data_IF_270659797201
#
_entry.id   IF_270659797201
#
_cell.length_a   1.000
_cell.length_b   1.000
_cell.length_c   1.000
_cell.angle_alpha   90.00
_cell.angle_beta   90.00
_cell.angle_gamma   90.00
#
_symmetry.space_group_name_H-M   'P 1'
#
loop_
_entity.id
_entity.type
_entity.pdbx_description
1 polymer ?
#
# COMPACT_ATOMS: atom_id res chain seq x y z
N UNK A 1 -3.20 22.04 9.96
CA UNK A 1 -1.74 22.38 10.67
C UNK A 1 -0.89 22.01 10.20
N UNK A 2 0.50 22.01 10.45
CA UNK A 2 1.62 21.34 9.85
C UNK A 2 1.09 19.65 9.76
N UNK A 3 1.60 18.67 8.93
CA UNK A 3 1.41 17.74 8.34
C UNK A 3 1.98 16.77 9.45
N UNK A 4 1.97 16.26 10.53
CA UNK A 4 2.78 14.93 11.14
C UNK A 4 3.16 13.48 10.81
N UNK A 5 4.17 12.83 10.64
CA UNK A 5 4.22 11.70 10.33
C UNK A 5 5.59 11.04 10.92
N UNK A 6 4.94 9.72 11.67
CA UNK A 6 5.90 8.85 12.08
C UNK A 6 7.12 8.19 11.24
N UNK A 7 8.29 9.32 11.25
CA UNK A 7 9.43 8.21 10.59
C UNK A 7 10.44 7.57 11.21
N UNK A 8 10.31 6.16 10.77
CA UNK A 8 10.61 5.13 10.78
C UNK A 8 11.92 5.29 11.14
N UNK A 9 12.39 5.80 9.86
CA UNK A 9 14.04 6.18 10.48
C UNK A 9 15.06 6.92 11.40
N UNK A 10 13.65 7.48 12.08
CA UNK A 10 13.82 7.99 13.67
C UNK A 10 13.55 7.70 14.90
N UNK A 11 12.28 6.98 14.62
CA UNK A 11 11.19 6.66 15.45
C UNK A 11 10.33 7.93 16.47
N UNK A 12 10.28 8.62 15.84
CA UNK A 12 9.29 9.68 16.03
C UNK A 12 8.62 10.90 15.13
N UNK A 13 7.91 10.90 15.56
CA UNK A 13 6.48 12.27 15.10
C UNK A 13 7.51 13.54 14.33
N UNK A 14 7.86 13.73 13.26
CA UNK A 14 8.00 14.93 12.68
C UNK A 14 6.95 15.67 11.58
N UNK A 15 7.45 17.01 11.95
CA UNK A 15 7.07 17.35 10.81
C UNK A 15 7.31 17.58 9.43
N UNK A 16 6.26 17.31 8.50
CA UNK A 16 6.08 16.91 7.69
C UNK A 16 6.72 18.29 6.32
N UNK A 17 8.49 17.68 5.91
CA UNK A 17 8.44 19.12 4.87
C UNK A 17 8.95 18.65 3.79
N UNK A 18 8.36 19.18 2.50
CA UNK A 18 8.65 17.98 1.33
C UNK A 18 10.17 18.84 1.12
N UNK A 19 10.97 18.32 -0.02
CA UNK A 19 11.84 18.69 -0.93
C UNK A 19 11.80 19.69 -1.87
N UNK A 20 10.52 19.77 -2.17
CA UNK A 20 9.92 20.79 -3.47
C UNK A 20 8.84 20.70 -2.50
N UNK A 21 8.54 22.04 -2.24
CA UNK A 21 6.99 22.68 -1.80
C UNK A 21 5.92 22.61 -2.50
N UNK A 22 6.14 22.87 -4.26
CA UNK A 22 5.36 22.48 -5.47
C UNK A 22 5.04 21.02 -5.78
N UNK A 23 5.64 20.29 -5.33
CA UNK A 23 5.69 18.45 -5.61
C UNK A 23 5.95 17.50 -4.74
N UNK A 24 5.02 17.08 -3.92
CA UNK A 24 5.29 15.59 -2.88
C UNK A 24 5.83 14.28 -4.03
N UNK A 25 6.62 13.97 -3.68
CA UNK A 25 7.11 12.64 -4.18
C UNK A 25 7.18 11.69 -3.37
N UNK A 26 6.26 10.83 -3.88
CA UNK A 26 6.08 9.37 -2.82
C UNK A 26 6.44 7.96 -3.86
N UNK A 27 7.15 7.08 -3.18
CA UNK A 27 6.74 5.89 -3.77
C UNK A 27 6.41 4.93 -2.44
N UNK A 28 5.46 4.00 -3.10
CA UNK A 28 5.43 2.74 -1.78
C UNK A 28 5.61 1.61 -2.46
N UNK A 29 6.21 0.80 -1.90
CA UNK A 29 6.66 -0.93 -2.67
C UNK A 29 5.13 -1.31 -2.63
N UNK A 30 4.60 -1.91 -4.20
CA UNK A 30 3.34 -2.58 -4.23
C UNK A 30 3.70 -4.49 -4.70
N UNK A 31 2.92 -5.25 -4.81
CA UNK A 31 2.47 -6.27 -4.36
C UNK A 31 3.17 -7.29 -5.74
N UNK A 32 3.73 -8.32 -5.61
CA UNK A 32 4.41 -9.49 -6.20
C UNK A 32 2.73 -9.63 -6.99
N UNK A 33 3.26 -9.74 -8.36
CA UNK A 33 1.60 -10.46 -8.64
C UNK A 33 1.77 -11.76 -9.00
N UNK A 34 1.44 -12.52 -8.12
CA UNK A 34 1.47 -13.84 -8.64
C UNK A 34 0.39 -14.82 -8.47
N UNK A 35 -0.32 -14.25 -7.65
CA UNK A 35 -1.91 -14.64 -6.89
C UNK A 35 -2.64 -13.52 -6.88
N UNK A 36 -4.00 -13.68 -6.55
CA UNK A 36 -4.69 -13.29 -6.11
C UNK A 36 -4.99 -12.01 -4.80
N UNK A 37 -5.08 -10.53 -5.00
CA UNK A 37 -4.54 -9.83 -3.54
C UNK A 37 -5.48 -10.63 -2.33
N UNK A 38 -4.54 -11.14 -1.11
CA UNK A 38 -5.44 -10.63 0.03
C UNK A 38 -5.48 -9.49 0.88
N UNK A 39 -6.29 -9.29 2.41
CA UNK A 39 -6.94 -8.15 2.89
C UNK A 39 -5.30 -7.63 3.46
N UNK A 40 -3.98 -8.64 3.57
CA UNK A 40 -2.36 -8.16 3.91
C UNK A 40 -2.18 -7.25 2.65
N UNK A 41 -2.61 -7.59 1.62
CA UNK A 41 -2.46 -6.46 0.28
C UNK A 41 -2.79 -5.77 0.48
N UNK A 42 -4.19 -5.79 0.69
CA UNK A 42 -4.88 -4.30 0.76
C UNK A 42 -4.74 -3.12 1.97
N UNK A 43 -4.03 -3.54 2.67
CA UNK A 43 -4.53 -2.70 4.14
C UNK A 43 -3.20 -1.56 3.62
N UNK A 44 -2.02 -2.01 2.88
CA UNK A 44 -0.72 -0.97 2.90
C UNK A 44 -1.39 -0.07 1.53
N UNK A 45 -1.99 -0.54 0.85
CA UNK A 45 -2.96 0.05 -0.63
C UNK A 45 -3.67 1.15 0.28
N UNK A 46 -4.64 0.77 0.87
CA UNK A 46 -5.75 1.80 1.79
C UNK A 46 -5.25 2.71 2.74
N UNK A 47 -3.85 2.73 3.64
CA UNK A 47 -3.44 3.42 4.31
C UNK A 47 -2.69 4.11 3.26
N UNK A 48 -2.04 3.94 2.02
CA UNK A 48 -1.14 4.87 1.35
C UNK A 48 -2.08 5.65 0.58
N UNK A 49 -3.61 5.36 0.03
CA UNK A 49 -4.18 5.79 -0.63
C UNK A 49 -4.88 7.17 0.60
N UNK A 50 -4.89 6.91 1.94
CA UNK A 50 -5.40 7.45 2.75
C UNK A 50 -4.21 9.04 3.03
N UNK A 51 -3.10 8.58 3.04
CA UNK A 51 -2.07 9.55 3.01
C UNK A 51 -1.82 10.69 1.46
N UNK A 52 -1.91 9.69 0.41
CA UNK A 52 -2.12 10.61 -0.97
C UNK A 52 -3.51 11.31 -1.04
N UNK A 53 -4.43 11.55 -0.30
CA UNK A 53 -5.49 12.03 -0.47
C UNK A 53 -5.40 13.02 0.05
N UNK A 54 -4.95 12.91 1.40
CA UNK A 54 -4.30 14.00 2.49
C UNK A 54 -3.59 15.00 1.56
N UNK A 55 -2.26 14.63 1.30
CA UNK A 55 -1.06 15.15 0.46
C UNK A 55 -1.66 15.93 -1.10
N UNK A 56 -2.60 15.84 -1.27
CA UNK A 56 -3.62 15.84 -1.86
C UNK A 56 -4.05 17.72 -2.07
N UNK A 57 -4.89 17.19 -1.08
CA UNK A 57 -5.97 17.98 0.19
C UNK A 57 -4.75 19.46 0.00
N UNK A 58 -3.67 19.05 0.83
CA UNK A 58 -2.39 20.36 1.64
C UNK A 58 -1.36 21.16 0.41
N UNK A 59 -1.22 19.86 -0.33
CA UNK A 59 -0.09 20.32 -1.74
C UNK A 59 -0.42 20.36 -3.13
N UNK A 60 -0.22 21.34 -4.06
CA UNK A 60 -0.22 21.52 -5.05
C UNK A 60 -0.46 20.18 -6.06
N UNK A 61 0.73 19.55 -5.78
CA UNK A 61 0.54 18.39 -6.57
C UNK A 61 1.65 17.30 -5.66
N UNK A 62 1.16 16.13 -6.29
CA UNK A 62 1.74 14.66 -5.45
C UNK A 62 2.14 13.99 -6.49
N UNK A 63 3.40 13.47 -6.27
CA UNK A 63 3.65 12.46 -7.84
C UNK A 63 3.88 11.13 -7.08
N UNK A 64 2.70 10.05 -7.32
CA UNK A 64 2.82 8.97 -6.25
C UNK A 64 2.99 7.49 -7.22
N UNK A 65 4.19 6.96 -7.19
CA UNK A 65 4.65 5.66 -7.66
C UNK A 65 4.36 4.25 -6.73
N UNK A 66 3.78 3.55 -7.28
CA UNK A 66 3.70 1.87 -7.20
C UNK A 66 4.17 1.19 -7.63
N UNK A 67 5.00 0.43 -7.62
CA UNK A 67 5.44 -1.33 -8.77
C UNK A 67 4.84 -1.99 -8.68
N UNK A 68 4.32 -2.69 -9.75
CA UNK A 68 4.56 -4.20 -9.88
C UNK A 68 5.49 -5.01 -9.95
N UNK A 69 5.83 -5.67 -8.70
CA UNK A 69 6.95 -6.98 -8.85
C UNK A 69 6.00 -8.29 -9.29
N UNK A 70 6.60 -8.51 -11.10
CA UNK A 70 6.23 -9.41 -12.24
C UNK A 70 7.29 -9.98 -12.80
N UNK A 71 8.37 -10.24 -12.27
CA UNK A 71 9.41 -11.16 -12.06
C UNK A 71 9.60 -11.39 -10.66
N UNK A 72 9.25 -12.75 -10.06
CA UNK A 72 9.95 -13.23 -8.70
C UNK A 72 10.17 -15.00 -8.89
N UNK A 73 10.91 -15.48 -8.47
CA UNK A 73 10.58 -16.51 -7.72
C UNK A 73 9.48 -17.44 -7.16
N UNK A 74 8.12 -16.70 -6.81
CA UNK A 74 6.65 -17.40 -6.62
C UNK A 74 6.18 -17.34 -8.05
N UNK A 75 6.65 -16.22 -8.61
CA UNK A 75 5.42 -15.99 -10.29
C UNK A 75 6.39 -17.45 -10.84
N UNK A 76 8.04 -17.69 -10.73
CA UNK A 76 8.47 -18.44 -11.66
C UNK A 76 7.95 -20.03 -11.07
N UNK A 77 7.63 -20.25 -10.22
CA UNK A 77 6.75 -21.04 -9.35
C UNK A 77 6.05 -21.93 -9.96
N UNK A 78 4.62 -20.60 -10.08
CA UNK A 78 3.92 -20.95 -10.36
C UNK A 78 3.53 -20.48 -11.95
N UNK A 79 4.25 -20.16 -13.03
CA UNK A 79 4.99 -20.47 -14.39
C UNK A 79 4.63 -22.10 -14.88
N UNK A 80 5.52 -22.16 -13.34
CA UNK A 80 6.10 -24.02 -13.86
C UNK A 80 5.07 -24.73 -13.25
N UNK A 81 4.37 -24.19 -12.56
CA UNK A 81 3.21 -25.10 -12.38
C UNK A 81 1.83 -25.00 -13.25
N UNK A 82 1.88 -24.47 -13.67
CA UNK A 82 0.32 -23.91 -14.57
C UNK A 82 1.02 -24.23 -15.98
N UNK A 83 1.76 -24.26 -16.55
CA UNK A 83 2.66 -24.35 -17.70
C UNK A 83 2.14 -22.90 -18.48
N UNK A 84 1.91 -21.56 -17.85
CA UNK A 84 1.76 -20.37 -18.35
C UNK A 84 2.82 -19.60 -18.17
N UNK A 85 3.30 -18.99 -19.05
CA UNK A 85 4.19 -17.78 -19.40
C UNK A 85 3.76 -16.55 -17.88
N UNK A 86 4.98 -15.85 -17.51
CA UNK A 86 4.85 -15.20 -16.76
C UNK A 86 4.14 -13.31 -16.83
N UNK A 87 4.20 -13.11 -17.89
CA UNK A 87 3.41 -12.57 -18.36
C UNK A 87 2.38 -12.44 -18.49
N UNK A 88 1.26 -13.73 -18.53
CA UNK A 88 0.41 -13.83 -18.96
C UNK A 88 -0.40 -13.76 -17.63
N UNK A 89 0.85 -14.65 -16.69
CA UNK A 89 0.16 -14.51 -14.96
C UNK A 89 0.23 -13.49 -14.48
N UNK A 90 1.39 -12.95 -14.18
CA UNK A 90 1.62 -10.99 -13.98
C UNK A 90 0.43 -10.35 -14.16
N UNK A 91 -0.31 -10.31 -15.95
CA UNK A 91 -1.10 -9.48 -16.83
C UNK A 91 -2.77 -9.63 -16.09
N UNK A 92 -3.37 -11.05 -15.90
CA UNK A 92 -4.07 -11.67 -14.91
C UNK A 92 -4.25 -11.27 -13.66
N UNK A 93 -3.29 -11.28 -12.89
CA UNK A 93 -2.96 -10.93 -11.29
C UNK A 93 -3.09 -9.55 -10.93
N UNK A 94 -2.36 -8.54 -12.09
CA UNK A 94 -2.48 -7.03 -11.80
C UNK A 94 -4.03 -6.61 -11.93
N UNK A 95 -4.27 -7.16 -13.38
CA UNK A 95 -5.87 -6.60 -13.53
C UNK A 95 -6.83 -6.87 -12.43
N UNK A 96 -6.73 -7.95 -11.72
CA UNK A 96 -7.65 -8.36 -10.39
C UNK A 96 -7.22 -7.54 -8.92
N UNK A 97 -6.02 -7.28 -9.02
CA UNK A 97 -5.51 -6.37 -7.90
C UNK A 97 -5.71 -4.81 -8.17
N UNK A 98 -6.09 -4.56 -9.57
CA UNK A 98 -6.42 -3.11 -9.51
C UNK A 98 -8.23 -3.01 -9.59
N UNK A 99 -8.89 -4.04 -9.66
CA UNK A 99 -9.87 -4.48 -9.92
C UNK A 99 -10.66 -4.29 -8.27
N UNK A 100 -9.68 -5.20 -7.48
CA UNK A 100 -10.18 -5.25 -6.23
C UNK A 100 -9.65 -3.91 -5.11
N UNK A 101 -8.62 -3.64 -5.41
CA UNK A 101 -7.80 -2.11 -4.98
C UNK A 101 -9.05 -1.25 -4.82
N UNK A 102 -9.51 -0.94 -6.40
CA UNK A 102 -10.40 0.14 -7.15
C UNK A 102 -11.88 -0.07 -6.22
N UNK A 103 -12.14 -1.45 -6.08
CA UNK A 103 -13.64 -1.80 -5.37
C UNK A 103 -13.58 -1.22 -3.98
N UNK A 104 -11.97 -0.98 -3.27
CA UNK A 104 -12.02 -0.60 -1.45
C UNK A 104 -11.67 1.24 -1.98
N UNK A 105 -12.22 1.48 -3.12
CA UNK A 105 -11.86 2.95 -3.17
C UNK A 105 -10.88 3.80 -3.14
N UNK A 106 -9.82 2.62 -3.61
CA UNK A 106 -8.73 3.07 -3.36
C UNK A 106 -7.57 4.04 -4.76
N UNK A 107 -7.04 5.25 -4.92
CA UNK A 107 -7.06 5.62 -6.07
C UNK A 107 -6.00 5.01 -6.57
N UNK A 108 -5.34 5.19 -8.26
CA UNK A 108 -4.45 4.87 -8.45
C UNK A 108 -3.08 5.44 -8.23
N UNK A 109 -2.35 5.00 -8.60
CA UNK A 109 -0.31 5.74 -8.47
C UNK A 109 -0.66 7.00 -10.05
N UNK A 110 -0.09 7.60 -9.74
CA UNK A 110 0.21 8.40 -11.01
C UNK A 110 1.48 7.42 -11.96
N UNK A 111 2.06 6.47 -11.42
CA UNK A 111 2.76 5.92 -12.27
C UNK A 111 3.08 4.32 -11.55
N UNK A 112 2.72 3.38 -12.30
CA UNK A 112 2.47 1.91 -11.88
C UNK A 112 3.96 1.25 -12.73
N UNK A 113 4.95 1.44 -12.10
CA UNK A 113 6.03 0.47 -12.93
C UNK A 113 6.41 -0.74 -12.69
N UNK A 114 6.67 -1.27 -13.89
CA UNK A 114 6.79 -2.92 -13.66
C UNK A 114 8.11 -3.10 -13.46
N UNK A 115 8.48 -4.41 -12.72
CA UNK A 115 10.20 -4.58 -13.00
C UNK A 115 10.76 -5.12 -14.35
N UNK A 116 9.82 -6.11 -14.60
CA UNK A 116 10.37 -6.51 -16.35
C UNK A 116 10.56 -5.29 -17.33
N UNK A 117 10.20 -4.12 -16.68
CA UNK A 117 10.02 -3.13 -17.49
C UNK A 117 11.59 -2.10 -17.46
N UNK A 118 12.34 -2.10 -16.18
CA UNK A 118 13.10 -1.80 -15.67
C UNK A 118 14.38 -2.07 -15.78
N UNK A 119 14.72 -3.07 -16.73
CA UNK A 119 15.65 -4.29 -16.17
C UNK A 119 17.48 -3.37 -16.59
N UNK A 120 17.03 -2.56 -17.65
CA UNK A 120 18.53 -1.56 -18.07
C UNK A 120 18.70 -0.31 -16.84
N UNK A 121 17.67 -0.15 -16.24
CA UNK A 121 18.01 0.88 -14.77
C UNK A 121 18.74 -0.18 -13.58
N UNK A 122 17.62 -1.77 -13.83
CA UNK A 122 18.60 -2.24 -12.78
C UNK A 122 20.11 -2.53 -12.90
N UNK A 123 20.46 -3.33 -14.33
CA UNK A 123 21.73 -2.97 -15.08
C UNK A 123 22.47 -1.85 -14.22
N UNK A 124 22.43 -0.98 -14.71
CA UNK A 124 23.01 0.53 -14.93
C UNK A 124 23.36 0.50 -13.08
N UNK A 125 22.62 0.17 -12.72
CA UNK A 125 22.88 0.58 -10.86
C UNK A 125 23.61 -0.49 -10.17
N UNK A 126 23.41 -1.50 -10.56
CA UNK A 126 24.18 -2.63 -10.46
C UNK A 126 25.75 -2.08 -11.22
N UNK A 127 25.97 -1.91 -12.09
CA UNK A 127 27.22 -1.38 -12.89
C UNK A 127 27.84 -0.25 -11.58
N UNK A 128 27.05 0.39 -11.43
CA UNK A 128 27.20 1.64 -10.58
C UNK A 128 27.72 1.29 -8.78
N UNK A 129 27.27 0.36 -8.81
CA UNK A 129 27.68 -0.16 -7.47
C UNK A 129 28.52 -0.92 -7.57
N UNK A 130 29.38 -2.08 -8.42
CA UNK A 130 30.30 -2.44 -8.60
C UNK A 130 31.44 -1.28 -9.08
N UNK A 131 31.40 -0.27 -9.47
CA UNK A 131 32.32 0.65 -9.81
C UNK A 131 33.19 1.47 -8.63
N UNK A 132 32.09 1.82 -8.09
CA UNK A 132 31.88 2.35 -6.41
C UNK A 132 32.43 1.05 -5.46
N UNK A 133 32.76 0.23 -5.56
CA UNK A 133 33.20 -0.97 -4.56
C UNK A 133 31.83 -1.83 -3.73
N UNK A 134 30.84 -1.37 -3.92
CA UNK A 134 29.75 -1.70 -3.02
C UNK A 134 29.03 -2.84 -3.61
N UNK A 135 29.34 -3.47 -4.57
CA UNK A 135 28.99 -4.70 -5.14
C UNK A 135 30.17 -5.33 -5.83
N UNK A 136 30.06 -6.74 -6.24
CA UNK A 136 30.99 -7.86 -6.62
C UNK A 136 30.18 -8.99 -7.07
N UNK A 137 30.85 -9.09 -8.34
CA UNK A 137 30.39 -10.76 -9.18
C UNK A 137 30.71 -11.56 -8.96
N UNK A 138 30.27 -12.48 -8.67
CA UNK A 138 30.68 -14.02 -8.30
C UNK A 138 29.58 -15.39 -8.65
N UNK A 139 30.35 -15.98 -9.52
CA UNK A 139 29.82 -17.37 -9.91
C UNK A 139 28.37 -17.23 -10.85
N UNK A 140 28.45 -15.94 -11.94
CA UNK A 140 27.19 -15.39 -12.40
C UNK A 140 26.20 -14.33 -11.92
N UNK A 141 26.61 -14.40 -9.93
CA UNK A 141 25.47 -13.36 -9.37
C UNK A 141 26.27 -12.22 -9.33
N UNK A 142 25.64 -11.27 -9.02
CA UNK A 142 25.64 -9.80 -8.13
C UNK A 142 25.14 -9.87 -7.06
N UNK A 143 26.80 -9.21 -6.43
CA UNK A 143 25.96 -9.38 -4.60
C UNK A 143 26.34 -7.86 -4.12
N UNK A 144 25.73 -7.17 -3.55
CA UNK A 144 25.71 -6.07 -2.63
C UNK A 144 26.75 -6.63 -1.36
N UNK A 145 27.99 -5.61 -1.00
CA UNK A 145 28.91 -6.22 -0.40
C UNK A 145 28.32 -5.04 0.97
N UNK A 146 27.58 -6.01 1.89
CA UNK A 146 27.13 -5.00 3.51
C UNK A 146 27.96 -4.32 4.02
N UNK A 147 29.12 -4.88 4.19
CA UNK A 147 30.27 -4.47 5.03
C UNK A 147 30.86 -3.10 3.97
N UNK A 148 30.41 -3.23 3.19
CA UNK A 148 31.30 -1.95 2.12
C UNK A 148 30.07 -0.69 2.83
N UNK A 149 29.06 -1.06 3.81
CA UNK A 149 28.13 0.63 3.77
C UNK A 149 28.32 0.39 5.78
N UNK A 150 29.03 0.97 6.07
CA UNK A 150 28.84 1.40 7.64
C UNK A 150 27.97 0.93 8.34
N UNK A 151 27.23 1.64 7.70
CA UNK A 151 25.62 2.19 8.78
C UNK A 151 24.45 1.22 8.13
N UNK A 152 24.83 0.69 7.63
CA UNK A 152 24.01 -0.83 7.12
C UNK A 152 23.19 -1.10 8.46
N UNK A 153 22.05 -1.32 8.32
CA UNK A 153 21.34 -1.57 9.72
C UNK A 153 20.09 0.05 10.39
N UNK A 154 20.38 0.99 9.71
CA UNK A 154 20.04 2.48 10.62
C UNK A 154 18.85 2.09 10.53
N UNK A 155 17.83 1.87 9.44
CA UNK A 155 16.63 1.86 9.61
C UNK A 155 16.18 0.60 10.64
N UNK A 156 16.33 -0.55 10.44
CA UNK A 156 16.09 -1.65 11.04
C UNK A 156 16.23 -1.66 12.90
N UNK A 157 17.31 -0.93 13.04
CA UNK A 157 18.18 -0.68 14.09
C UNK A 157 18.82 -1.93 14.72
N UNK A 158 18.71 -3.14 13.55
CA UNK A 158 19.83 -4.53 13.67
C UNK A 158 20.87 -3.97 13.57
N UNK A 159 21.57 -4.78 14.84
CA UNK A 159 23.48 -4.66 14.68
C UNK A 159 23.83 -5.75 13.68
N UNK A 160 24.83 -5.60 13.27
CA UNK A 160 25.56 -6.70 12.54
C UNK A 160 25.32 -8.56 12.85
N UNK A 161 25.39 -8.66 14.32
CA UNK A 161 25.43 -10.08 15.03
C UNK A 161 24.11 -10.57 14.75
N UNK A 162 23.03 -9.59 14.56
CA UNK A 162 21.57 -10.35 14.56
C UNK A 162 21.37 -10.24 13.33
N UNK A 163 21.44 -9.34 12.04
CA UNK A 163 21.91 -9.73 10.58
C UNK A 163 22.16 -11.28 10.89
N UNK A 164 23.56 -11.40 10.88
CA UNK A 164 23.97 -12.70 10.69
C UNK A 164 23.85 -14.02 11.56
N UNK A 165 23.00 -13.99 12.79
CA UNK A 165 22.42 -14.96 13.46
C UNK A 165 20.97 -14.99 13.05
N UNK A 166 20.19 -14.35 11.80
CA UNK A 166 19.16 -14.44 11.42
C UNK A 166 19.17 -15.69 10.54
N UNK A 167 20.78 -14.85 9.81
CA UNK A 167 20.93 -16.15 8.79
C UNK A 167 21.77 -17.36 8.78
N UNK A 168 20.86 -18.28 9.34
CA UNK A 168 21.07 -19.38 10.20
C UNK A 168 21.11 -20.60 9.08
N UNK A 169 21.60 -20.12 7.61
CA UNK A 169 21.65 -21.51 6.59
C UNK A 169 23.41 -21.06 6.21
N UNK A 170 23.67 -22.36 5.96
CA UNK A 170 25.43 -21.88 5.12
C UNK A 170 25.44 -21.05 4.07
N UNK A 171 26.62 -20.50 4.26
CA UNK A 171 26.95 -18.78 3.77
C UNK A 171 27.10 -19.69 2.19
N UNK A 172 26.23 -19.20 1.43
CA UNK A 172 26.44 -19.65 -0.24
C UNK A 172 27.78 -19.41 -0.53
N UNK A 173 28.25 -20.56 -1.48
CA UNK A 173 29.65 -20.66 -1.56
C UNK A 173 29.99 -18.84 -2.31
N UNK A 174 29.43 -18.76 -3.05
CA UNK A 174 29.82 -17.13 -3.91
C UNK A 174 29.58 -15.87 -2.99
N UNK A 175 29.10 -15.94 -1.65
CA UNK A 175 28.84 -14.62 -0.94
C UNK A 175 30.52 -14.80 0.15
N UNK A 176 30.80 -13.34 -0.06
CA UNK A 176 32.02 -12.84 0.49
C UNK A 176 31.37 -13.01 2.25
N UNK A 177 30.69 -12.14 2.43
CA UNK A 177 29.98 -12.34 3.86
C UNK A 177 28.06 -12.97 4.18
N UNK A 178 28.11 -13.61 5.32
CA UNK A 178 26.57 -13.96 5.14
C UNK A 178 25.44 -13.14 4.72
N UNK A 179 25.66 -12.08 5.41
CA UNK A 179 24.76 -10.48 5.04
C UNK A 179 24.63 -10.35 3.63
N UNK A 180 25.66 -10.19 3.17
CA UNK A 180 25.57 -10.05 1.70
C UNK A 180 24.21 -10.53 0.58
N UNK A 181 24.00 -9.35 -0.05
CA UNK A 181 22.29 -9.86 -0.49
C UNK A 181 22.68 -9.72 -2.25
N UNK A 182 21.92 -10.74 -3.05
CA UNK A 182 21.58 -10.44 -4.39
C UNK A 182 21.27 -9.45 -5.19
N UNK A 183 21.64 -8.72 -5.98
CA UNK A 183 21.40 -7.85 -6.77
C UNK A 183 21.12 -8.48 -8.25
N UNK A 184 22.01 -9.48 -8.60
CA UNK A 184 21.32 -10.42 -9.80
C UNK A 184 21.84 -11.25 -9.79
N UNK A 185 20.98 -12.70 -10.13
CA UNK A 185 20.99 -13.98 -10.11
C UNK A 185 20.54 -14.46 -11.50
N UNK A 186 21.83 -15.65 -11.76
CA UNK A 186 21.62 -16.66 -13.05
C UNK A 186 19.88 -17.30 -13.14
N UNK A 187 20.15 -17.10 -14.38
CA UNK A 187 18.59 -17.41 -14.43
C UNK A 187 19.00 -18.64 -15.73
N UNK A 188 17.98 -20.24 -15.26
CA UNK A 188 18.08 -21.44 -16.27
C UNK A 188 17.32 -20.91 -17.85
N UNK A 189 17.72 -21.62 -18.59
CA UNK A 189 16.81 -21.30 -19.59
C UNK A 189 15.56 -21.79 -19.52
N UNK A 190 15.10 -22.50 -18.59
CA UNK A 190 13.17 -22.83 -18.40
C UNK A 190 12.73 -21.54 -17.52
N UNK A 191 13.81 -20.73 -17.28
CA UNK A 191 13.01 -19.56 -16.11
C UNK A 191 13.15 -17.94 -17.23
N UNK A 192 12.53 -16.71 -16.50
CA UNK A 192 12.89 -15.92 -17.51
C UNK A 192 13.94 -14.84 -16.90
N UNK A 193 14.62 -14.40 -18.05
CA UNK A 193 16.05 -13.94 -17.62
C UNK A 193 16.17 -13.13 -18.99
N UNK A 194 17.60 -12.29 -18.61
CA UNK A 194 18.03 -10.62 -19.81
C UNK A 194 19.40 -11.24 -19.50
N UNK A 195 19.89 -10.56 -20.99
CA UNK A 195 20.96 -10.86 -20.78
C UNK A 195 21.90 -9.52 -19.82
N UNK A 196 22.83 -9.63 -19.59
CA UNK A 196 23.34 -8.58 -18.40
C UNK A 196 25.18 -8.66 -19.00
N UNK A 197 26.11 -7.63 -18.41
CA UNK A 197 27.41 -7.44 -18.39
C UNK A 197 28.10 -9.25 -17.54
N UNK A 198 27.29 -10.11 -16.86
CA UNK A 198 27.33 -11.36 -15.90
C UNK A 198 27.08 -12.06 -16.26
N UNK A 199 26.47 -12.24 -17.28
CA UNK A 199 25.73 -13.08 -18.05
C UNK A 199 23.93 -13.63 -18.10
N UNK A 200 23.47 -14.28 -18.29
CA UNK A 200 22.15 -14.51 -18.54
C UNK A 200 21.32 -14.13 -17.23
N UNK A 201 20.28 -13.58 -16.89
CA UNK A 201 19.94 -13.48 -14.98
C UNK A 201 18.64 -12.80 -14.81
N UNK A 202 18.95 -12.45 -13.76
CA UNK A 202 17.68 -11.43 -13.22
C UNK A 202 17.70 -11.34 -12.30
N UNK A 203 16.82 -9.78 -11.91
CA UNK A 203 17.16 -9.09 -10.61
C UNK A 203 17.07 -9.55 -9.23
N UNK A 204 17.60 -9.77 -8.34
CA UNK A 204 17.11 -9.70 -7.07
C UNK A 204 16.15 -8.70 -6.83
N UNK A 205 15.24 -9.32 -5.52
CA UNK A 205 14.06 -8.79 -4.78
C UNK A 205 14.30 -6.98 -4.94
N UNK A 206 14.97 -6.84 -4.59
CA UNK A 206 15.52 -5.15 -3.64
C UNK A 206 15.96 -4.20 -5.16
N UNK A 207 16.50 -4.49 -5.91
CA UNK A 207 17.13 -3.73 -6.83
C UNK A 207 16.02 -3.12 -7.49
N UNK A 208 15.09 -3.63 -7.79
CA UNK A 208 13.55 -3.22 -8.57
C UNK A 208 13.39 -1.93 -8.23
N UNK A 209 12.97 -1.62 -6.62
CA UNK A 209 12.53 -0.52 -5.96
C UNK A 209 13.36 0.56 -5.98
N UNK A 210 14.68 -0.02 -5.47
CA UNK A 210 15.88 1.12 -5.72
C UNK A 210 15.94 1.92 -7.35
N UNK A 211 16.03 0.96 -8.71
CA UNK A 211 16.22 1.58 -9.32
C UNK A 211 14.69 2.32 -10.04
N UNK A 212 13.42 1.61 -9.98
CA UNK A 212 12.28 2.52 -10.36
C UNK A 212 11.99 3.34 -9.79
N UNK A 213 11.89 3.74 -8.24
CA UNK A 213 11.93 4.80 -7.58
C UNK A 213 13.14 5.76 -7.93
N UNK A 214 14.25 5.44 -8.20
CA UNK A 214 14.96 6.58 -8.79
C UNK A 214 14.81 7.63 -10.12
N UNK A 215 14.75 6.35 -10.72
CA UNK A 215 13.77 6.91 -12.38
C UNK A 215 12.46 7.95 -12.61
N UNK A 216 11.52 7.66 -11.51
CA UNK A 216 10.14 8.09 -11.60
C UNK A 216 10.74 9.73 -10.44
N UNK A 217 11.17 9.54 -9.50
CA UNK A 217 11.19 10.32 -8.75
C UNK A 217 12.53 10.92 -7.99
N UNK A 218 13.65 10.74 -8.70
CA UNK A 218 15.22 10.82 -8.84
C UNK A 218 15.73 10.57 -7.33
N UNK A 219 16.91 10.79 -7.08
CA UNK A 219 17.92 9.67 -6.01
C UNK A 219 17.64 9.94 -4.64
N UNK A 220 16.92 11.03 -4.11
CA UNK A 220 16.03 11.42 -3.07
C UNK A 220 14.93 11.97 -3.03
N UNK A 221 14.00 11.31 -2.46
CA UNK A 221 12.51 11.55 -2.53
C UNK A 221 12.11 12.12 -1.35
N UNK A 222 10.67 12.46 -1.05
CA UNK A 222 10.28 13.05 0.14
C UNK A 222 9.89 11.55 0.94
N UNK A 223 8.71 10.91 0.56
CA UNK A 223 7.71 9.60 1.96
C UNK A 223 8.63 8.25 0.51
N UNK A 224 8.75 7.25 1.12
CA UNK A 224 9.10 6.03 1.29
C UNK A 224 8.07 4.85 1.96
N UNK A 225 6.73 4.31 1.41
CA UNK A 225 5.93 3.68 2.09
C UNK A 225 6.20 1.92 1.90
N UNK A 226 5.49 1.16 3.37
CA UNK A 226 5.21 0.01 2.80
C UNK A 226 4.78 -0.52 4.37
N UNK A 227 4.34 -2.03 4.05
CA UNK A 227 4.12 -2.85 5.44
C UNK A 227 5.27 -2.87 6.44
N UNK A 228 5.39 -3.12 7.73
CA UNK A 228 6.35 -3.11 8.77
C UNK A 228 7.08 -4.30 8.53
N UNK A 229 6.90 -5.71 7.73
CA UNK A 229 7.88 -6.64 7.31
C UNK A 229 8.90 -6.25 6.07
N UNK A 230 8.75 -5.00 5.39
CA UNK A 230 9.64 -4.42 4.40
C UNK A 230 10.70 -3.81 5.20
N UNK A 231 10.22 -3.05 5.92
CA UNK A 231 11.47 -2.28 6.77
C UNK A 231 13.15 -3.43 6.61
N UNK A 232 13.17 -4.46 6.88
CA UNK A 232 13.80 -5.71 6.45
C UNK A 232 13.45 -6.73 6.30
N UNK A 233 14.59 -7.43 5.14
CA UNK A 233 15.51 -6.54 4.72
C UNK A 233 15.24 -5.72 3.44
N UNK A 234 13.80 -5.45 3.19
CA UNK A 234 13.75 -4.56 1.85
C UNK A 234 13.79 -3.45 1.67
N UNK A 235 13.66 -2.63 2.67
CA UNK A 235 13.69 -1.18 2.52
C UNK A 235 15.23 -0.85 3.26
N UNK A 236 15.77 -1.57 4.19
CA UNK A 236 17.36 -1.56 4.15
C UNK A 236 17.74 -1.69 3.06
N UNK A 237 17.36 -2.93 2.22
CA UNK A 237 18.51 -2.70 1.30
C UNK A 237 18.43 -2.20 -0.04
N UNK A 238 17.22 -1.31 -0.19
CA UNK A 238 17.13 -0.23 -1.23
C UNK A 238 17.95 0.77 -0.51
N UNK A 239 17.58 1.42 0.61
CA UNK A 239 18.71 2.32 0.98
C UNK A 239 20.14 2.06 0.69
N UNK A 240 20.45 1.13 1.27
CA UNK A 240 21.87 0.73 0.84
C UNK A 240 22.16 0.91 -0.65
N UNK A 241 22.00 0.13 -1.73
CA UNK A 241 21.13 0.39 -3.04
C UNK A 241 21.67 1.50 -3.48
N UNK A 242 20.24 2.41 -3.03
CA UNK A 242 20.31 3.39 -3.82
C UNK A 242 21.71 4.79 -3.45
N UNK A 243 21.40 4.85 -2.11
CA UNK A 243 22.92 5.93 -1.29
C UNK A 243 24.02 5.14 -1.68
N UNK A 244 24.71 4.04 -1.75
CA UNK A 244 26.31 3.56 -2.19
C UNK A 244 25.76 3.75 -3.96
N UNK A 245 25.05 3.90 -4.58
CA UNK A 245 24.67 4.16 -6.17
C UNK A 245 24.80 5.41 -6.37
N UNK A 246 24.19 6.37 -5.29
CA UNK A 246 23.81 8.03 -5.70
C UNK A 246 24.96 8.55 -4.93
N UNK A 247 25.57 8.55 -4.20
CA UNK A 247 26.19 8.99 -3.22
C UNK A 247 25.59 9.78 -2.09
N UNK A 248 24.41 9.21 -2.40
CA UNK A 248 23.46 10.69 -1.41
C UNK A 248 23.49 10.28 0.34
N UNK A 249 22.74 11.16 0.93
CA UNK A 249 22.79 10.77 2.35
C UNK A 249 21.74 10.09 2.41
N UNK A 250 20.53 10.69 1.97
CA UNK A 250 19.34 10.04 2.20
C UNK A 250 18.73 9.78 0.91
N UNK A 251 18.10 8.37 0.56
CA UNK A 251 17.53 7.70 -0.15
C UNK A 251 15.87 8.45 -0.02
N UNK A 252 14.94 8.50 1.04
CA UNK A 252 13.77 8.86 1.50
C UNK A 252 14.22 9.66 2.37
N UNK A 253 13.43 11.17 2.58
CA UNK A 253 13.18 11.95 3.92
C UNK A 253 12.02 11.26 4.86
N UNK A 254 11.32 11.06 4.93
CA UNK A 254 10.32 10.09 5.72
C UNK A 254 9.89 9.06 5.29
N UNK A 255 10.22 8.03 6.41
CA UNK A 255 9.97 6.03 6.28
C UNK A 255 8.39 5.87 6.25
N UNK A 256 7.47 5.58 6.03
CA UNK A 256 6.16 5.22 6.51
C UNK A 256 5.52 4.21 6.74
N UNK A 257 5.68 3.03 7.58
CA UNK A 257 5.47 1.61 7.60
C UNK A 257 3.73 1.84 8.39
N UNK A 258 2.69 0.66 7.67
CA UNK A 258 1.99 0.35 8.19
C UNK A 258 2.02 -0.79 9.06
N UNK A 259 1.22 -1.16 10.55
CA UNK A 259 1.43 -2.19 10.81
C UNK A 259 1.04 -3.57 10.47
N UNK A 260 1.36 -5.16 11.20
CA UNK A 260 0.68 -5.95 10.70
C UNK A 260 -0.64 -6.62 11.00
N UNK A 261 -0.95 -7.20 9.81
CA UNK A 261 -2.65 -7.71 9.68
C UNK A 261 -2.33 -9.29 10.27
N UNK A 262 -3.40 -9.45 11.48
CA UNK A 262 -3.23 -10.60 11.76
C UNK A 262 -4.81 -11.23 11.63
N UNK A 263 -5.07 -12.34 11.42
CA UNK A 263 -6.62 -13.07 11.39
C UNK A 263 -6.47 -13.94 12.36
N UNK A 264 -7.85 -13.55 13.65
CA UNK A 264 -7.88 -13.99 14.71
C UNK A 264 -6.90 -14.48 15.48
N UNK A 265 -6.36 -13.54 15.53
CA UNK A 265 -4.77 -13.44 16.38
C UNK A 265 -3.44 -14.31 15.62
N UNK A 266 -4.14 -14.85 14.70
CA UNK A 266 -2.68 -15.44 14.16
C UNK A 266 -2.78 -14.70 12.86
N UNK A 267 -1.04 -15.30 12.61
CA UNK A 267 -0.26 -14.67 11.28
C UNK A 267 -1.16 -15.18 10.03
N UNK A 268 -1.22 -14.46 9.37
CA UNK A 268 -1.44 -15.19 7.78
C UNK A 268 -0.77 -15.83 7.04
N UNK A 269 -1.04 -17.12 7.17
CA UNK A 269 -0.37 -17.75 6.31
C UNK A 269 -1.20 -18.91 5.16
N UNK A 270 -0.77 -18.92 3.50
CA UNK A 270 -1.01 -20.50 3.15
C UNK A 270 -1.10 -21.73 3.75
N UNK A 271 -0.20 -22.00 4.47
CA UNK A 271 0.02 -23.27 5.28
C UNK A 271 -1.19 -23.85 6.49
N UNK A 272 -1.97 -22.10 7.17
CA UNK A 272 -2.55 -22.32 8.07
C UNK A 272 -3.81 -22.11 7.18
N UNK A 273 -3.94 -21.92 6.21
CA UNK A 273 -5.61 -21.79 5.48
C UNK A 273 -6.53 -20.48 5.73
N UNK A 274 -5.53 -19.57 6.87
CA UNK A 274 -6.55 -18.81 6.95
C UNK A 274 -6.35 -16.97 6.34
N UNK A 275 -5.99 -17.28 5.03
CA UNK A 275 -5.64 -16.21 4.19
C UNK A 275 -6.97 -15.56 3.53
N UNK A 276 -7.81 -14.36 3.49
CA UNK A 276 -9.14 -14.28 2.91
C UNK A 276 -8.24 -13.30 1.63
N UNK A 277 -8.72 -13.74 0.71
CA UNK A 277 -8.96 -12.69 -0.74
C UNK A 277 -9.84 -11.60 -0.24
N UNK A 278 -9.05 -10.41 -0.64
CA UNK A 278 -10.26 -9.28 -1.24
C UNK A 278 -11.81 -9.84 -1.70
N UNK A 279 -11.44 -10.36 -2.71
CA UNK A 279 -12.63 -10.89 -4.11
C UNK A 279 -13.63 -11.24 -2.97
N UNK A 280 -13.21 -12.11 -2.23
CA UNK A 280 -13.61 -13.35 -1.49
C UNK A 280 -14.73 -12.66 -0.36
N UNK A 281 -13.77 -11.52 -0.09
CA UNK A 281 -14.53 -10.63 1.12
C UNK A 281 -15.70 -9.73 0.36
N UNK A 282 -15.54 -8.73 -0.95
CA UNK A 282 -16.19 -8.56 -1.52
C UNK A 282 -17.62 -9.21 -2.05
N UNK A 283 -17.79 -10.75 -1.97
CA UNK A 283 -19.05 -11.62 -2.21
C UNK A 283 -19.78 -10.97 -0.96
N UNK A 284 -19.29 -10.57 0.48
CA UNK A 284 -19.88 -10.70 1.32
C UNK A 284 -20.35 -9.97 2.22
N UNK A 285 -18.91 -8.81 1.64
CA UNK A 285 -19.62 -6.86 1.96
C UNK A 285 -19.37 -6.40 1.12
N UNK A 286 -20.06 -5.14 1.58
CA UNK A 286 -19.63 -3.80 0.35
C UNK A 286 -18.01 -3.30 0.46
N UNK A 287 -17.53 -2.68 -0.22
CA UNK A 287 -16.05 -2.49 -0.87
C UNK A 287 -16.06 -1.39 0.60
N UNK A 288 -16.70 -0.51 0.72
CA UNK A 288 -16.15 0.47 1.53
C UNK A 288 -16.32 0.01 3.09
N UNK A 289 -17.07 -1.13 3.02
CA UNK A 289 -16.80 -1.88 4.96
C UNK A 289 -15.37 -2.28 5.07
N UNK A 290 -15.14 -2.99 3.75
CA UNK A 290 -13.80 -3.64 4.36
C UNK A 290 -12.70 -2.46 4.42
N UNK A 291 -13.01 -1.23 3.71
CA UNK A 291 -11.80 0.05 3.80
C UNK A 291 -12.07 0.50 5.43
N UNK A 292 -13.27 0.37 5.75
CA UNK A 292 -13.90 0.89 6.98
C UNK A 292 -13.12 0.26 8.11
N UNK A 293 -12.98 -0.88 7.76
CA UNK A 293 -12.44 -2.55 8.61
C UNK A 293 -10.98 -2.14 8.99
N UNK A 294 -10.38 -1.47 7.86
CA UNK A 294 -8.75 -1.78 7.32
C UNK A 294 -8.44 -0.42 8.33
N UNK A 295 -8.93 0.69 8.27
CA UNK A 295 -8.85 1.98 9.21
C UNK A 295 -9.46 2.20 10.18
N UNK A 296 -9.91 1.18 10.82
CA UNK A 296 -10.61 1.30 12.08
C UNK A 296 -9.58 1.29 12.89
N UNK A 297 -8.19 0.97 13.28
CA UNK A 297 -7.18 1.09 14.09
C UNK A 297 -6.08 2.11 13.41
N UNK A 298 -5.49 2.72 14.35
CA UNK A 298 -4.38 3.54 13.45
C UNK A 298 -3.35 2.77 12.68
N UNK A 299 -2.58 3.69 11.43
CA UNK A 299 -2.05 2.53 10.45
C UNK A 299 -1.13 1.93 10.96
N UNK A 300 -0.26 2.28 12.04
CA UNK A 300 0.90 1.57 12.36
C UNK A 300 0.80 0.14 13.43
N UNK A 301 -0.43 0.60 14.14
CA UNK A 301 -0.93 -0.53 14.59
C UNK A 301 -1.27 -2.08 14.21
N UNK A 302 -0.59 -2.68 15.20
CA UNK A 302 -1.34 -4.03 14.73
C UNK A 302 -2.60 -4.17 14.76
N UNK A 303 -3.05 -4.62 13.56
CA UNK A 303 -5.31 -4.81 13.41
C UNK A 303 -5.21 -6.29 13.36
N UNK A 304 -6.23 -6.65 13.84
CA UNK A 304 -6.17 -8.27 14.13
C UNK A 304 -8.19 -8.11 13.57
N UNK A 305 -7.93 -8.92 12.31
CA UNK A 305 -8.85 -8.77 11.26
C UNK A 305 -9.89 -10.15 12.03
N UNK A 306 -11.33 -10.10 11.75
CA UNK A 306 -12.31 -10.54 11.88
C UNK A 306 -13.61 -10.64 11.44
N UNK A 307 -14.10 -11.17 11.34
CA UNK A 307 -15.90 -11.21 11.07
C UNK A 307 -16.47 -10.16 11.75
N UNK A 308 -16.15 -9.96 12.93
CA UNK A 308 -17.04 -8.98 13.96
C UNK A 308 -16.48 -7.68 13.27
N UNK A 309 -15.41 -7.41 13.21
CA UNK A 309 -15.09 -6.32 12.69
C UNK A 309 -15.09 -5.64 11.46
N UNK A 310 -15.30 -6.42 10.44
CA UNK A 310 -16.02 -6.39 9.38
C UNK A 310 -17.83 -5.97 9.64
N UNK A 311 -18.76 -6.98 10.30
CA UNK A 311 -20.27 -6.38 10.47
C UNK A 311 -20.03 -5.24 11.54
N UNK A 312 -19.06 -4.73 12.01
CA UNK A 312 -19.16 -3.54 13.24
C UNK A 312 -19.00 -2.12 12.05
N UNK A 313 -17.95 -2.60 10.97
CA UNK A 313 -17.34 -1.60 10.15
C UNK A 313 -18.92 -1.36 8.88
N UNK A 314 -19.36 -2.44 8.39
CA UNK A 314 -20.93 -2.53 8.03
C UNK A 314 -21.71 -1.28 8.73
N UNK A 315 -21.99 -2.07 10.29
CA UNK A 315 -22.78 -1.03 10.73
C UNK A 315 -22.63 0.65 11.62
N UNK A 316 -21.51 0.44 11.33
CA UNK A 316 -20.38 2.10 11.81
C UNK A 316 -20.84 3.19 10.16
N UNK A 317 -21.01 2.22 8.87
CA UNK A 317 -21.24 2.99 7.18
C UNK A 317 -22.55 2.97 7.08
N UNK A 318 -23.37 2.10 8.23
CA UNK A 318 -24.94 2.45 7.60
C UNK A 318 -25.69 3.86 8.60
N UNK A 319 -25.20 3.96 9.36
CA UNK A 319 -25.26 5.46 10.28
C UNK A 319 -25.08 6.15 9.73
N UNK A 320 -24.08 5.93 8.96
CA UNK A 320 -23.65 7.51 8.15
C UNK A 320 -24.12 7.61 6.76
N UNK A 321 -24.54 6.71 6.23
CA UNK A 321 -25.15 6.48 4.86
C UNK A 321 -26.76 7.05 5.24
N UNK A 322 -27.26 6.48 6.23
CA UNK A 322 -28.68 7.00 7.19
C UNK A 322 -28.60 8.73 7.15
N UNK A 323 -27.45 9.45 7.49
CA UNK A 323 -27.58 10.22 7.60
C UNK A 323 -27.28 11.42 6.25
N UNK A 324 -26.93 10.45 5.32
CA UNK A 324 -25.98 10.96 3.93
C UNK A 324 -27.96 10.62 3.15
N UNK A 325 -28.55 9.95 3.59
CA UNK A 325 -29.81 9.95 2.94
C UNK A 325 -31.02 11.06 3.37
N UNK A 326 -30.42 11.25 4.66
CA UNK A 326 -31.52 12.09 4.87
C UNK A 326 -31.07 13.81 4.29
N UNK A 327 -30.21 14.08 4.19
CA UNK A 327 -29.76 14.90 3.45
C UNK A 327 -30.27 14.76 2.22
N UNK A 328 -30.03 14.02 1.36
CA UNK A 328 -30.40 13.87 0.05
C UNK A 328 -32.50 14.00 -0.44
N UNK A 329 -32.61 13.96 0.54
CA UNK A 329 -34.17 14.04 0.61
C UNK A 329 -34.86 15.16 1.26
N UNK A 330 -33.89 15.89 1.53
CA UNK A 330 -34.15 17.71 1.21
C UNK A 330 -33.54 18.36 0.16
N UNK A 331 -32.60 17.56 -0.71
CA UNK A 331 -31.68 18.01 -2.13
C UNK A 331 -31.17 16.96 -2.39
N UNK A 332 -31.67 16.66 -3.19
CA UNK A 332 -30.99 15.80 -4.46
C UNK A 332 -29.69 15.80 -4.87
N UNK A 333 -28.89 17.21 -4.96
CA UNK A 333 -28.06 17.86 -6.00
C UNK A 333 -26.91 17.37 -4.96
N UNK A 334 -27.05 17.43 -3.19
CA UNK A 334 -25.89 18.00 -2.48
C UNK A 334 -25.24 17.29 -3.12
N UNK A 335 -23.78 18.10 -2.69
CA UNK A 335 -22.37 17.73 -3.13
C UNK A 335 -21.42 17.60 -1.80
N UNK A 336 -20.19 17.34 -1.41
CA UNK A 336 -19.29 17.53 -0.75
C UNK A 336 -18.87 18.80 -1.24
N UNK A 337 -18.66 19.23 0.10
CA UNK A 337 -18.05 20.81 0.60
C UNK A 337 -16.95 21.46 0.08
N UNK A 338 -16.53 22.08 -0.72
CA UNK A 338 -15.19 22.60 -1.76
C UNK A 338 -13.79 22.46 -0.28
N UNK A 339 -13.92 22.66 0.74
CA UNK A 339 -13.05 22.62 2.17
C UNK A 339 -13.46 21.38 3.17
N UNK A 340 -12.24 20.45 3.26
CA UNK A 340 -12.40 19.26 4.09
C UNK A 340 -12.88 20.21 5.43
N UNK A 341 -13.38 19.09 6.58
CA UNK A 341 -14.12 19.70 7.97
C UNK A 341 -12.97 19.81 8.28
N UNK A 342 -12.03 21.08 9.19
CA UNK A 342 -11.01 21.70 10.35
C UNK A 342 -10.64 20.04 10.89
N UNK A 343 -11.53 19.44 11.64
CA UNK A 343 -11.47 18.57 12.39
C UNK A 343 -11.01 17.46 11.85
N UNK A 344 -11.48 16.83 11.10
CA UNK A 344 -11.44 15.66 10.26
C UNK A 344 -10.08 15.70 9.34
N UNK A 345 -9.55 17.06 8.96
CA UNK A 345 -8.04 17.22 8.54
C UNK A 345 -7.50 17.38 9.47
N UNK A 346 -7.14 17.72 10.84
CA UNK A 346 -6.51 18.08 11.84
C UNK A 346 -6.39 16.80 12.26
N UNK A 347 -7.17 15.49 12.51
CA UNK A 347 -6.65 14.28 13.04
C UNK A 347 -5.74 13.37 11.96
N UNK A 348 -6.24 13.61 10.57
CA UNK A 348 -5.42 13.34 9.46
C UNK A 348 -3.80 13.71 9.43
N UNK A 349 -3.58 15.21 9.36
CA UNK A 349 -2.79 15.70 9.75
C UNK A 349 -1.85 15.16 10.83
N UNK A 350 -2.52 14.64 11.88
CA UNK A 350 -1.91 13.90 13.03
C UNK A 350 -1.01 12.53 12.79
N UNK A 351 -0.43 12.48 11.81
CA UNK A 351 0.12 10.96 11.36
C UNK A 351 -1.44 10.48 11.18
N UNK A 352 -1.98 10.26 10.52
CA UNK A 352 -2.99 9.76 9.82
C UNK A 352 -3.85 9.22 10.66
N UNK A 353 -4.53 9.80 12.04
CA UNK A 353 -5.11 9.66 12.74
C UNK A 353 -6.78 9.25 12.51
N UNK A 354 -6.85 8.21 11.73
CA UNK A 354 -8.24 7.71 11.55
C UNK A 354 -9.23 7.40 12.50
N UNK A 355 -8.80 6.70 13.75
CA UNK A 355 -9.96 6.33 14.30
C UNK A 355 -10.52 7.64 15.31
N UNK A 356 -9.90 8.93 15.11
CA UNK A 356 -9.99 10.27 15.43
C UNK A 356 -10.92 11.07 14.48
N UNK A 357 -10.70 10.70 13.26
CA UNK A 357 -11.17 11.02 11.91
C UNK A 357 -12.96 10.56 11.62
N UNK A 358 -12.60 9.22 12.15
CA UNK A 358 -13.71 8.85 12.19
C UNK A 358 -14.76 8.83 13.46
N UNK A 359 -14.34 9.67 14.39
CA UNK A 359 -15.19 9.91 15.36
C UNK A 359 -16.00 11.66 14.97
N UNK A 360 -15.00 12.19 14.03
CA UNK A 360 -15.63 13.48 13.82
C UNK A 360 -16.84 13.35 12.54
N UNK A 361 -16.44 12.29 11.89
CA UNK A 361 -17.55 11.65 10.95
C UNK A 361 -18.78 11.22 11.39
N UNK A 362 -18.30 10.80 12.81
CA UNK A 362 -20.40 10.44 12.98
C UNK A 362 -20.77 11.76 14.13
N UNK A 363 -19.78 12.43 14.24
CA UNK A 363 -20.02 13.80 15.08
C UNK A 363 -20.86 14.33 13.61
N UNK A 364 -20.55 14.86 12.76
CA UNK A 364 -21.47 15.20 11.17
C UNK A 364 -22.17 14.25 11.05
N UNK A 365 -22.32 12.92 11.39
CA UNK A 365 -23.47 12.35 10.81
C UNK A 365 -24.69 12.67 11.66
N UNK A 366 -24.14 13.04 13.39
CA UNK A 366 -25.23 13.66 14.49
C UNK A 366 -25.22 14.82 14.23
N UNK A 367 -24.94 15.47 13.57
CA UNK A 367 -25.20 17.11 13.46
C UNK A 367 -26.22 17.22 12.20
N UNK A 368 -26.13 16.17 10.77
CA UNK A 368 -27.04 16.04 9.85
C UNK A 368 -27.94 15.56 10.63
N UNK A 369 -28.39 14.49 11.32
CA UNK A 369 -29.35 14.23 12.39
C UNK A 369 -30.24 14.68 13.54
N UNK A 370 -29.43 15.92 13.91
CA UNK A 370 -29.80 16.70 14.75
C UNK A 370 -30.51 18.38 14.05
N UNK A 371 -29.96 18.81 12.61
CA UNK A 371 -30.72 19.73 11.96
C UNK A 371 -31.88 19.49 12.44
N UNK A 372 -32.67 21.22 12.38
CA UNK A 372 -33.75 21.40 12.27
C UNK A 372 -34.60 22.08 11.17
N UNK A 373 -33.74 22.46 9.89
CA UNK A 373 -33.88 23.27 8.88
C UNK A 373 -33.06 22.74 7.93
N UNK A 374 -33.95 22.76 6.59
CA UNK A 374 -32.90 22.23 5.31
C UNK A 374 -31.78 22.73 5.10
N UNK A 375 -31.70 23.71 5.47
CA UNK A 375 -30.15 24.63 5.21
C UNK A 375 -29.43 24.11 5.94
N UNK A 376 -29.89 23.84 7.43
CA UNK A 376 -28.57 23.36 8.49
C UNK A 376 -28.34 21.51 7.89
N UNK A 377 -29.36 20.67 7.65
CA UNK A 377 -29.44 19.42 6.56
C UNK A 377 -28.38 19.52 5.46
N UNK A 378 -28.85 20.22 5.25
CA UNK A 378 -27.80 20.32 3.82
C UNK A 378 -26.32 20.34 4.02
N UNK A 379 -25.74 22.02 4.99
CA UNK A 379 -24.37 22.16 4.91
C UNK A 379 -23.71 21.27 5.89
N UNK A 380 -24.29 20.10 6.60
CA UNK A 380 -23.86 19.41 7.31
C UNK A 380 -23.59 18.05 6.65
N UNK A 381 -24.07 17.81 5.96
CA UNK A 381 -24.33 16.62 4.75
C UNK A 381 -23.33 16.89 3.81
N UNK A 382 -22.68 18.15 3.51
CA UNK A 382 -21.95 18.70 2.58
C UNK A 382 -20.74 18.29 3.26
N UNK A 383 -20.59 18.94 4.12
CA UNK A 383 -19.44 18.35 5.33
C UNK A 383 -18.77 16.77 5.43
N UNK A 384 -19.96 16.02 5.54
CA UNK A 384 -19.98 14.49 5.87
C UNK A 384 -19.39 13.93 4.64
N UNK A 385 -19.85 14.84 3.30
CA UNK A 385 -19.67 14.03 2.64
C UNK A 385 -17.99 14.28 2.35
N UNK A 386 -17.56 15.16 2.35
CA UNK A 386 -16.16 15.94 1.93
C UNK A 386 -15.27 14.86 3.14
N UNK A 387 -16.09 14.80 4.26
CA UNK A 387 -14.75 13.77 5.03
C UNK A 387 -14.95 12.76 4.60
N UNK A 388 -15.64 11.73 4.37
CA UNK A 388 -15.78 10.41 3.94
C UNK A 388 -14.77 10.31 2.96
N UNK A 389 -14.97 11.59 1.50
CA UNK A 389 -14.41 11.33 0.54
C UNK A 389 -12.95 11.35 0.66
N UNK A 390 -11.84 12.46 1.70
CA UNK A 390 -10.85 12.37 2.45
C UNK A 390 -10.23 10.77 2.34
N UNK A 391 -11.41 10.15 3.21
CA UNK A 391 -10.80 9.10 3.55
C UNK A 391 -11.46 7.52 2.79
N UNK A 392 -11.63 8.25 1.53
CA UNK A 392 -12.49 7.05 0.10
C UNK A 392 -13.63 6.28 0.64
N UNK A 393 -14.39 7.40 1.52
CA UNK A 393 -15.82 6.29 1.91
C UNK A 393 -17.01 7.19 1.58
N UNK A 394 -18.16 6.53 1.45
CA UNK A 394 -19.17 7.70 1.43
C UNK A 394 -19.57 8.31 0.09
N UNK A 395 -18.50 7.42 -1.15
CA UNK A 395 -18.70 7.39 -2.32
C UNK A 395 -19.91 6.59 -3.38
N UNK A 396 -20.28 5.53 -2.55
CA UNK A 396 -21.60 5.02 -3.35
C UNK A 396 -23.19 6.16 -3.26
N UNK A 397 -24.35 5.45 -3.71
CA UNK A 397 -25.38 6.48 -3.48
C UNK A 397 -25.85 5.43 -2.51
N UNK A 398 -26.77 5.61 -1.61
CA UNK A 398 -27.19 5.88 -0.05
C UNK A 398 -28.41 4.20 -0.48
N UNK A 399 -29.23 4.47 -1.54
CA UNK A 399 -29.95 3.55 -1.90
C UNK A 399 -29.52 2.39 -2.63
N UNK A 400 -28.85 2.69 -3.20
CA UNK A 400 -27.35 1.20 -3.65
C UNK A 400 -26.97 0.50 -2.48
N UNK A 401 -26.41 1.73 -1.62
CA UNK A 401 -25.91 0.92 -0.45
C UNK A 401 -26.73 0.10 0.97
N UNK A 402 -28.17 0.62 1.18
CA UNK A 402 -28.89 -0.36 1.77
C UNK A 402 -29.59 -1.40 0.66
N UNK A 403 -29.50 -1.45 -0.34
CA UNK A 403 -30.10 -2.61 -1.09
C UNK A 403 -29.02 -3.45 -1.77
N UNK A 404 -27.35 -2.93 -1.31
CA UNK A 404 -26.51 -3.97 -1.71
C UNK A 404 -26.96 -5.97 -1.11
N UNK A 405 -26.69 -6.50 -1.64
CA UNK A 405 -27.19 -7.96 -1.24
C UNK A 405 -25.58 -8.89 -1.46
N UNK A 406 -25.52 -9.89 -0.67
CA UNK A 406 -24.28 -10.31 -0.56
C UNK A 406 -24.36 -11.23 -1.80
N UNK A 407 -23.73 -11.98 -2.67
CA UNK A 407 -23.47 -12.64 -3.99
C UNK A 407 -24.28 -13.91 -3.71
N UNK A 408 -24.38 -14.68 -3.08
CA UNK A 408 -25.35 -15.97 -2.22
C UNK A 408 -26.52 -15.50 -2.06
N UNK A 409 -26.61 -13.98 -1.94
CA UNK A 409 -28.37 -13.77 -1.10
C UNK A 409 -29.30 -13.46 -2.69
N UNK A 410 -28.36 -13.07 -3.50
CA UNK A 410 -28.73 -12.19 -4.66
C UNK A 410 -30.13 -13.73 -5.68
N UNK A 411 -30.16 -14.80 -4.57
CA UNK A 411 -31.76 -15.45 -5.53
C UNK A 411 -32.33 -15.59 -5.09
N UNK A 412 -32.68 -14.35 -4.05
CA UNK A 412 -33.90 -13.72 -3.49
C UNK A 412 -35.60 -12.80 -4.65
N UNK A 413 -36.10 -12.58 -4.10
CA UNK A 413 -36.66 -12.06 -5.01
C UNK A 413 -36.31 -10.61 -5.41
N UNK A 414 -36.05 -10.08 -6.87
CA UNK A 414 -35.86 -9.43 -7.53
C UNK A 414 -36.65 -7.90 -7.04
N UNK A 415 -35.87 -7.06 -7.29
CA UNK A 415 -36.74 -5.72 -6.67
C UNK A 415 -38.11 -4.95 -7.05
N UNK A 416 -37.90 -6.00 -8.18
CA UNK A 416 -38.98 -5.36 -8.95
C UNK A 416 -40.87 -6.49 -8.86
N UNK A 417 -39.80 -7.86 -7.89
CA UNK A 417 -40.92 -8.86 -7.54
C UNK A 417 -41.20 -8.20 -6.13
N UNK A 418 -40.29 -7.95 -5.23
CA UNK A 418 -40.50 -7.13 -3.82
C UNK A 418 -41.63 -5.81 -4.05
N UNK A 419 -41.13 -4.82 -5.26
CA UNK A 419 -42.27 -3.96 -5.37
C UNK A 419 -43.62 -4.55 -5.38
N UNK A 420 -43.87 -5.36 -6.48
CA UNK A 420 -45.04 -6.14 -6.91
C UNK A 420 -45.70 -6.98 -6.08
N UNK A 421 -45.36 -6.98 -4.96
CA UNK A 421 -45.36 -7.20 -3.52
C UNK A 421 -46.08 -6.39 -2.39
N UNK A 422 -45.73 -5.00 -2.41
CA UNK A 422 -46.34 -4.12 -1.83
C UNK A 422 -47.38 -3.34 -2.51
#
# INVERSE_FOLDING_TARGET
MPLYLHNTLTRQKEDFQPLDPGNVRMYVCGPTVYDYAHIGNARPAVVFDVLYRVLKALYPTVTYVRNFTDVDDKINAKAKATGEDIGTITARTTEAYLQDMGALGVLEPDVQPRATQHIAEMIAMIETLIEKGHAYAADGHVLFSVPSMPDYGALSRRNRDELIAGARVEVAPYKRDAADFILWKPSEPDIPGWDSPWGRGRPGWHIECSAMSAKYLGETFDIHGGGLDLIFPHHENEIAQSRCASGTQLFARYWVHNGYLTVEDEKMSKSIGNIVTVRELRGDVPGEAIRYALLAGHYRQPLNWSSAHLREAKTALDRLYTAVRRGLSVDEDIAPADEVPFEVLAALEDDLNTPLAFAHLHELATKVNKAKTDSQITAATEQLLAAGQLLGLLGEDPESWFRWQAEGEQAGLSDAEIDALI
#
